data_IF_643051306588
#
_entry.id   IF_643051306588
#
_cell.length_a   1.000
_cell.length_b   1.000
_cell.length_c   1.000
_cell.angle_alpha   90.00
_cell.angle_beta   90.00
_cell.angle_gamma   90.00
#
_symmetry.space_group_name_H-M   'P 1'
#
loop_
_entity.id
_entity.type
_entity.pdbx_description
1 polymer ?
#
# COMPACT_ATOMS: atom_id res chain seq x y z
N UNK A 1 2.90 14.02 -2.79
CA UNK A 1 2.12 13.29 -2.34
C UNK A 1 1.48 12.67 -3.59
N UNK A 2 1.11 13.44 -4.77
CA UNK A 2 0.25 13.50 -5.66
C UNK A 2 0.76 12.07 -6.42
N UNK A 3 2.12 11.46 -6.36
CA UNK A 3 2.59 10.19 -7.26
C UNK A 3 1.96 9.25 -6.36
N UNK A 4 1.59 9.29 -5.22
CA UNK A 4 1.23 8.00 -5.02
C UNK A 4 -0.23 7.30 -5.62
N UNK A 5 -0.96 8.38 -5.89
CA UNK A 5 -2.44 8.22 -6.75
C UNK A 5 -1.84 8.02 -8.24
N UNK A 6 -1.18 8.72 -8.98
CA UNK A 6 -0.76 8.52 -10.04
C UNK A 6 0.01 7.05 -10.55
N UNK A 7 0.69 6.82 -9.46
CA UNK A 7 1.17 5.58 -9.49
C UNK A 7 -0.02 4.35 -9.38
N UNK A 8 -0.86 4.59 -8.31
CA UNK A 8 -2.25 3.83 -8.57
C UNK A 8 -2.80 3.62 -9.23
N UNK A 9 -3.11 4.86 -10.08
CA UNK A 9 -3.74 4.76 -11.39
C UNK A 9 -3.08 3.99 -12.24
N UNK A 10 -2.25 3.85 -12.59
CA UNK A 10 -1.46 3.26 -13.50
C UNK A 10 -1.05 1.96 -13.58
N UNK A 11 -1.37 1.34 -11.87
CA UNK A 11 -1.36 -0.37 -11.89
C UNK A 11 -2.26 -0.53 -11.21
N UNK A 12 -4.01 0.33 -11.40
CA UNK A 12 -5.28 0.25 -10.97
C UNK A 12 -5.25 -1.45 -11.42
N UNK A 13 -5.65 -2.46 -10.29
CA UNK A 13 -6.10 -3.55 -9.83
C UNK A 13 -7.63 -3.67 -10.72
N UNK A 14 -7.62 -4.92 -11.39
CA UNK A 14 -9.10 -5.17 -12.46
C UNK A 14 -10.03 -5.27 -11.16
N UNK A 15 -10.97 -4.98 -11.70
CA UNK A 15 -12.40 -4.77 -10.22
C UNK A 15 -12.46 -6.67 -10.10
N UNK A 16 -12.64 -7.64 -10.93
CA UNK A 16 -12.71 -8.99 -10.66
C UNK A 16 -11.98 -9.32 -9.37
N UNK A 17 -10.60 -9.42 -9.08
CA UNK A 17 -9.87 -9.41 -7.80
C UNK A 17 -10.81 -8.74 -6.70
N UNK A 18 -11.04 -7.44 -6.73
CA UNK A 18 -12.21 -7.10 -5.53
C UNK A 18 -13.08 -7.89 -5.60
N UNK A 19 -13.91 -8.22 -6.62
CA UNK A 19 -14.84 -8.94 -6.66
C UNK A 19 -15.01 -10.55 -5.56
N UNK A 20 -13.62 -11.19 -6.08
CA UNK A 20 -12.92 -12.54 -6.17
C UNK A 20 -12.84 -12.86 -4.04
N UNK A 21 -12.58 -11.53 -3.61
CA UNK A 21 -11.87 -11.02 -2.68
C UNK A 21 -13.60 -11.28 -1.45
N UNK A 22 -14.41 -10.13 -2.20
CA UNK A 22 -15.74 -9.69 -1.56
C UNK A 22 -16.16 -11.21 -1.07
N UNK A 23 -16.19 -11.91 -2.21
CA UNK A 23 -17.18 -13.04 -2.47
C UNK A 23 -16.42 -13.97 -1.54
N UNK A 24 -14.75 -14.20 -0.87
CA UNK A 24 -14.55 -14.85 -0.41
C UNK A 24 -14.51 -14.98 1.15
N UNK A 25 -14.57 -13.49 1.67
CA UNK A 25 -14.81 -12.75 2.45
C UNK A 25 -16.33 -13.36 3.56
N UNK A 26 -17.62 -13.19 2.68
CA UNK A 26 -18.83 -13.66 2.92
C UNK A 26 -18.59 -15.05 3.03
N UNK A 27 -18.13 -16.13 2.26
CA UNK A 27 -18.58 -16.92 2.34
C UNK A 27 -17.52 -18.13 2.74
N UNK A 28 -16.54 -17.87 3.23
CA UNK A 28 -15.68 -18.41 3.92
C UNK A 28 -16.24 -19.13 5.57
N UNK A 29 -15.92 -20.15 5.48
CA UNK A 29 -15.62 -20.31 7.26
C UNK A 29 -14.76 -20.13 8.33
N UNK A 30 -13.38 -19.43 7.64
CA UNK A 30 -12.93 -18.82 8.52
C UNK A 30 -12.10 -17.78 7.82
N UNK A 31 -13.36 -16.33 8.59
CA UNK A 31 -13.57 -14.91 8.66
C UNK A 31 -12.51 -14.38 9.15
N UNK A 32 -11.94 -13.09 8.27
CA UNK A 32 -10.93 -12.24 9.23
C UNK A 32 -11.82 -10.60 9.15
N UNK A 33 -11.13 -9.85 9.90
CA UNK A 33 -11.89 -8.68 10.44
C UNK A 33 -11.17 -7.75 9.00
N UNK A 34 -10.27 -7.98 8.12
CA UNK A 34 -9.61 -6.71 7.18
C UNK A 34 -8.88 -8.16 6.14
N UNK A 35 -9.16 -7.35 4.85
CA UNK A 35 -8.71 -8.24 4.31
C UNK A 35 -7.73 -6.95 3.22
N UNK A 36 -6.14 -7.44 2.99
CA UNK A 36 -6.01 -6.50 1.83
C UNK A 36 -6.02 -6.90 0.11
N UNK A 37 -5.97 -5.86 -0.37
CA UNK A 37 -6.73 -5.83 -1.67
C UNK A 37 -5.99 -5.04 -2.69
N UNK A 38 -6.06 -4.90 -3.90
CA UNK A 38 -5.37 -3.79 -4.81
C UNK A 38 -4.00 -3.76 -4.72
N UNK A 39 -3.45 -2.75 -6.13
CA UNK A 39 -1.95 -2.81 -5.75
C UNK A 39 -1.26 -1.95 -4.63
N UNK A 40 -0.39 -2.11 -3.85
CA UNK A 40 -0.15 -1.71 -2.73
C UNK A 40 -0.13 -1.91 -1.25
N UNK A 41 -1.76 -2.41 -1.41
CA UNK A 41 -2.37 -2.64 -0.22
C UNK A 41 -1.37 -3.80 0.54
N UNK A 42 -1.07 -4.40 0.46
CA UNK A 42 -0.55 -5.63 1.00
C UNK A 42 1.19 -5.37 1.54
N UNK A 43 1.57 -4.79 0.47
CA UNK A 43 2.66 -3.65 0.91
C UNK A 43 3.28 -2.75 2.05
N UNK A 44 1.96 -1.88 1.87
CA UNK A 44 1.89 -0.75 2.95
C UNK A 44 1.23 -1.61 3.72
N UNK A 45 -0.03 -2.55 4.15
CA UNK A 45 -0.08 -2.84 5.71
C UNK A 45 1.08 -3.36 6.49
N UNK A 46 2.08 -4.39 5.39
CA UNK A 46 2.57 -5.02 5.89
C UNK A 46 4.19 -4.32 6.31
N UNK A 47 4.75 -2.99 5.06
CA UNK A 47 5.89 -2.45 5.83
C UNK A 47 5.32 -1.14 6.99
N UNK A 48 3.65 -1.19 7.35
CA UNK A 48 3.48 0.00 8.46
C UNK A 48 3.38 -1.13 9.99
N UNK A 49 3.43 -2.29 9.43
CA UNK A 49 3.22 -3.28 10.58
C UNK A 49 4.87 -3.48 11.14
N UNK A 50 5.88 -3.43 10.06
CA UNK A 50 7.12 -3.98 10.36
C UNK A 50 7.98 -2.55 10.67
N UNK A 51 7.21 -1.32 10.88
CA UNK A 51 8.30 -0.06 10.90
C UNK A 51 7.72 0.89 13.20
N UNK A 52 8.55 0.47 13.27
CA UNK A 52 8.34 1.79 14.65
C UNK A 52 8.06 3.24 14.43
N UNK A 53 7.15 4.05 15.15
CA UNK A 53 6.24 4.93 14.95
C UNK A 53 7.32 6.38 14.50
N UNK A 54 8.21 6.13 15.44
CA UNK A 54 9.24 7.35 14.63
C UNK A 54 9.62 6.67 13.59
N UNK A 55 10.58 5.94 12.79
CA UNK A 55 9.77 5.21 11.33
C UNK A 55 9.12 6.15 10.31
N UNK A 56 7.67 5.91 10.64
CA UNK A 56 6.47 6.75 10.03
C UNK A 56 6.40 7.83 10.30
N UNK A 57 6.90 8.46 11.26
CA UNK A 57 6.98 10.13 11.43
C UNK A 57 7.99 10.79 10.54
N UNK A 58 9.12 9.73 10.42
CA UNK A 58 10.25 10.78 10.10
C UNK A 58 10.15 10.00 8.66
N UNK A 59 9.38 9.55 8.09
CA UNK A 59 9.06 9.07 6.82
C UNK A 59 8.15 10.52 6.15
N UNK A 60 7.05 10.87 6.97
CA UNK A 60 6.26 11.98 6.76
C UNK A 60 7.00 13.43 6.98
N UNK A 61 8.30 13.41 7.47
CA UNK A 61 8.94 14.94 7.94
C UNK A 61 9.94 14.87 6.93
N UNK A 62 10.11 14.07 5.61
CA UNK A 62 10.68 14.41 4.61
C UNK A 62 10.26 15.14 3.72
N UNK A 63 11.04 16.87 3.46
CA UNK A 63 10.34 17.55 2.40
C UNK A 63 10.69 17.53 1.37
N UNK A 64 11.77 16.88 0.96
CA UNK A 64 12.21 16.88 -0.95
C UNK A 64 11.58 15.31 -1.50
N UNK A 65 11.33 15.74 -2.42
CA UNK A 65 10.90 15.13 -2.59
C UNK A 65 11.44 13.34 -3.49
N UNK A 66 12.71 13.65 -4.27
CA UNK A 66 13.01 12.39 -4.24
C UNK A 66 13.46 11.82 -3.23
N UNK A 67 14.07 12.47 -2.55
CA UNK A 67 14.55 11.79 -1.26
C UNK A 67 13.25 11.22 -0.56
N UNK A 68 12.20 11.13 -0.33
CA UNK A 68 10.26 10.98 -0.13
C UNK A 68 10.33 9.80 -0.99
N UNK A 69 10.32 9.90 -2.30
CA UNK A 69 10.21 8.40 -3.07
C UNK A 69 10.92 7.20 -3.01
N UNK A 70 12.43 7.67 -2.49
CA UNK A 70 13.28 6.85 -2.80
C UNK A 70 13.00 5.91 -0.81
N UNK A 71 12.79 6.68 0.06
CA UNK A 71 12.35 6.28 1.54
C UNK A 71 11.13 5.50 1.48
N UNK A 72 10.13 6.07 0.60
CA UNK A 72 8.80 4.96 0.35
C UNK A 72 9.00 3.94 -0.41
N UNK A 73 10.20 3.88 -1.39
CA UNK A 73 10.23 2.49 -1.99
C UNK A 73 11.24 1.78 -1.40
N UNK A 74 12.10 2.34 -0.59
CA UNK A 74 12.61 1.09 1.08
C UNK A 74 11.84 0.52 1.73
N UNK A 75 10.86 1.43 1.78
CA UNK A 75 9.72 0.74 3.31
C UNK A 75 8.92 -0.27 2.42
N UNK A 76 8.42 0.33 1.41
CA UNK A 76 7.06 -0.26 0.88
C UNK A 76 7.45 -1.18 -0.53
N UNK A 77 8.62 -1.31 -1.10
CA UNK A 77 8.96 -1.85 -2.44
C UNK A 77 8.03 -1.58 -3.19
N UNK A 78 7.60 -0.02 -3.14
CA UNK A 78 6.48 0.81 -3.90
C UNK A 78 7.16 1.74 -4.64
N UNK A 79 7.55 1.80 -5.96
CA UNK A 79 8.24 2.87 -6.81
C UNK A 79 6.54 3.70 -7.48
N UNK A 80 6.99 4.81 -6.82
CA UNK A 80 5.92 6.11 -6.80
C UNK A 80 6.49 7.26 -7.18
N UNK A 81 8.16 7.33 -7.88
CA UNK A 81 8.50 8.57 -8.48
C UNK A 81 8.23 8.33 -9.94
N UNK A 82 8.10 9.77 -10.60
CA UNK A 82 7.70 9.84 -12.04
C UNK A 82 8.22 9.32 -13.00
#
# INVERSE_FOLDING_TARGET
MFQFYAAGLAAATNPVEVAELIHHAITTDDPQLRYAVSWGGRQLVEGRASMTDDDWVALGAIEDDDDYYRRFEQLFGLRIAP
#
